data_IF_294496415975
#
_entry.id   IF_294496415975
#
_cell.length_a   1.000
_cell.length_b   1.000
_cell.length_c   1.000
_cell.angle_alpha   90.00
_cell.angle_beta   90.00
_cell.angle_gamma   90.00
#
_symmetry.space_group_name_H-M   'P 1'
#
loop_
_entity.id
_entity.type
_entity.pdbx_description
1 polymer ?
#
# COMPACT_ATOMS: atom_id res chain seq x y z
N UNK A 1 -0.70 -16.77 3.88
CA UNK A 1 0.30 -15.51 3.73
C UNK A 1 -0.16 -15.09 5.29
N UNK A 2 0.64 -14.38 6.25
CA UNK A 2 1.02 -14.45 7.30
C UNK A 2 0.82 -12.62 7.36
N UNK A 3 -0.57 -12.39 7.49
CA UNK A 3 -0.41 -10.96 7.38
C UNK A 3 -0.52 -10.14 9.29
N UNK A 4 0.03 -9.12 8.83
CA UNK A 4 0.14 -7.79 9.97
C UNK A 4 -1.03 -6.92 9.84
N UNK A 5 -1.49 -6.26 10.13
CA UNK A 5 -2.64 -4.92 9.54
C UNK A 5 -1.85 -3.94 11.34
N UNK A 6 -1.36 -2.80 10.67
CA UNK A 6 -1.11 -1.74 12.11
C UNK A 6 -1.76 -0.32 11.48
N UNK A 7 -2.69 -0.15 12.28
CA UNK A 7 -2.58 1.17 12.23
C UNK A 7 -1.79 1.90 12.85
N UNK A 8 -1.41 3.28 12.17
CA UNK A 8 -0.69 4.33 13.11
C UNK A 8 -1.65 4.92 13.88
N UNK A 9 -0.63 5.84 14.73
CA UNK A 9 -1.02 7.32 15.82
C UNK A 9 -0.38 8.64 14.99
N UNK A 10 -1.66 9.18 14.80
CA UNK A 10 -1.29 10.75 14.50
C UNK A 10 -1.33 11.86 15.89
N UNK A 11 -0.55 12.06 16.56
CA UNK A 11 -0.73 12.65 17.53
C UNK A 11 -0.26 14.69 16.91
N UNK A 12 -1.60 15.06 16.45
CA UNK A 12 -1.76 16.53 16.82
C UNK A 12 -1.62 17.26 17.73
N UNK A 13 -1.22 18.05 18.06
CA UNK A 13 -0.68 18.73 19.61
C UNK A 13 -2.22 19.89 19.30
N UNK A 14 -2.52 20.08 20.63
CA UNK A 14 -3.29 21.38 21.17
C UNK A 14 -4.67 21.74 20.52
N UNK A 15 -5.67 20.75 20.95
CA UNK A 15 -6.65 22.21 21.73
C UNK A 15 -8.18 21.00 22.92
N UNK A 16 -8.45 21.57 23.36
CA UNK A 16 -9.75 20.94 24.66
C UNK A 16 -9.91 20.32 24.72
N UNK A 17 -10.58 19.47 25.46
CA UNK A 17 -11.89 18.47 26.03
C UNK A 17 -12.39 17.84 25.57
N UNK A 18 -12.01 16.56 24.83
CA UNK A 18 -12.99 15.07 24.63
C UNK A 18 -12.33 13.87 24.95
N UNK A 19 -13.11 13.26 25.93
CA UNK A 19 -12.86 11.97 26.23
C UNK A 19 -12.38 11.32 24.66
N UNK A 20 -10.42 11.46 24.65
CA UNK A 20 -9.98 10.37 23.52
C UNK A 20 -9.83 9.12 24.08
N UNK A 21 -10.87 8.12 23.98
CA UNK A 21 -10.97 6.87 24.35
C UNK A 21 -9.42 6.34 23.15
N UNK A 22 -8.94 6.03 24.62
CA UNK A 22 -7.23 5.43 23.49
C UNK A 22 -7.68 4.63 22.73
N UNK A 23 -8.09 4.83 21.44
CA UNK A 23 -8.24 3.36 20.49
C UNK A 23 -6.95 2.74 20.57
N UNK A 24 -6.68 1.77 21.39
CA UNK A 24 -5.46 0.36 21.14
C UNK A 24 -5.75 0.26 19.97
N UNK A 25 -4.51 0.10 19.07
CA UNK A 25 -4.58 -0.84 18.06
C UNK A 25 -4.06 -1.96 18.82
N UNK A 26 -4.98 -2.70 18.61
CA UNK A 26 -4.59 -4.19 18.24
C UNK A 26 -4.05 -4.99 16.97
N UNK A 27 -3.01 -5.79 16.98
CA UNK A 27 -2.61 -6.37 15.76
C UNK A 27 -3.04 -7.58 15.87
N UNK A 28 -3.97 -7.38 14.81
CA UNK A 28 -4.88 -8.91 14.59
C UNK A 28 -3.90 -9.70 13.09
N UNK A 29 -3.92 -11.06 13.24
CA UNK A 29 -3.23 -12.21 12.60
C UNK A 29 -4.43 -12.69 11.86
N UNK A 30 -4.58 -12.93 10.52
CA UNK A 30 -5.28 -12.39 9.37
C UNK A 30 -4.56 -13.86 8.84
N UNK A 31 -5.62 -14.59 8.85
CA UNK A 31 -5.08 -16.67 8.23
C UNK A 31 -6.10 -16.46 7.02
N UNK A 32 -6.16 -16.35 5.54
CA UNK A 32 -6.77 -16.44 4.51
C UNK A 32 -6.90 -17.86 4.68
N UNK A 33 -8.31 -18.37 4.15
CA UNK A 33 -8.63 -19.39 3.54
C UNK A 33 -8.00 -19.90 2.17
N UNK A 34 -7.70 -21.16 2.15
CA UNK A 34 -6.96 -21.09 0.64
C UNK A 34 -6.95 -20.61 -0.80
N UNK A 35 -8.52 -20.71 -1.15
CA UNK A 35 -8.84 -19.68 -2.20
C UNK A 35 -8.39 -18.27 -2.16
N UNK A 36 -9.25 -18.01 -0.77
CA UNK A 36 -8.85 -16.02 -0.41
C UNK A 36 -7.28 -16.01 -0.67
N UNK A 37 -6.44 -16.82 -0.25
CA UNK A 37 -4.67 -16.47 -0.43
C UNK A 37 -4.95 -16.93 -1.77
N UNK A 38 -5.18 -17.21 -2.63
CA UNK A 38 -4.82 -17.35 -4.41
C UNK A 38 -5.04 -16.18 -4.64
N UNK A 39 -6.37 -15.37 -4.15
CA UNK A 39 -7.09 -14.20 -4.95
C UNK A 39 -5.60 -12.53 -4.19
N UNK A 40 -5.43 -12.50 -2.91
CA UNK A 40 -4.74 -12.09 -2.41
C UNK A 40 -3.55 -11.67 -2.98
N UNK A 41 -2.82 -13.23 -3.68
CA UNK A 41 -1.64 -13.38 -4.21
C UNK A 41 -1.81 -12.24 -5.63
N UNK A 42 -2.51 -12.88 -6.50
CA UNK A 42 -3.18 -11.93 -7.42
C UNK A 42 -3.08 -10.18 -7.22
N UNK A 43 -3.78 -9.78 -6.14
CA UNK A 43 -3.69 -8.15 -6.18
C UNK A 43 -2.54 -7.82 -5.46
N UNK A 44 -1.76 -8.84 -4.77
CA UNK A 44 -0.36 -7.99 -4.45
C UNK A 44 0.38 -8.43 -5.87
N UNK A 45 0.01 -9.14 -6.86
CA UNK A 45 0.55 -9.06 -8.37
C UNK A 45 0.33 -7.17 -8.79
N UNK A 46 -0.66 -7.41 -8.85
CA UNK A 46 -1.19 -6.25 -8.85
C UNK A 46 -0.73 -5.02 -8.71
N UNK A 47 -0.63 -4.85 -7.20
CA UNK A 47 0.19 -4.10 -6.56
C UNK A 47 1.38 -3.54 -7.33
N UNK A 48 2.13 -5.00 -7.40
CA UNK A 48 3.11 -4.41 -8.37
C UNK A 48 3.36 -4.24 -9.44
N UNK A 49 2.62 -4.47 -10.48
CA UNK A 49 2.80 -4.30 -11.69
C UNK A 49 2.54 -2.70 -11.95
N UNK A 50 1.34 -2.50 -11.06
CA UNK A 50 1.08 -0.88 -10.88
C UNK A 50 1.81 -0.31 -10.08
N UNK A 51 2.21 -0.41 -9.59
CA UNK A 51 3.49 0.23 -8.48
C UNK A 51 4.52 0.41 -9.35
N UNK A 52 5.09 -0.50 -9.90
CA UNK A 52 6.50 -0.23 -10.86
C UNK A 52 6.32 0.42 -12.77
N UNK A 53 5.07 0.01 -12.80
CA UNK A 53 4.17 0.67 -14.09
C UNK A 53 4.10 2.36 -13.87
N UNK A 54 4.11 3.13 -12.44
CA UNK A 54 3.77 4.26 -12.47
C UNK A 54 4.76 4.64 -12.14
N UNK A 55 6.02 4.27 -11.51
CA UNK A 55 7.49 4.47 -11.77
C UNK A 55 8.37 4.52 -12.86
N UNK A 56 7.93 4.18 -14.00
CA UNK A 56 8.49 3.51 -15.46
C UNK A 56 7.85 4.96 -16.02
N UNK A 57 6.57 5.12 -16.30
CA UNK A 57 6.09 6.94 -16.29
C UNK A 57 6.61 7.88 -16.03
N UNK A 58 6.70 7.74 -14.63
CA UNK A 58 7.64 9.34 -13.95
C UNK A 58 9.03 9.53 -14.32
N UNK A 59 9.46 8.42 -14.30
CA UNK A 59 10.85 8.07 -14.81
C UNK A 59 11.43 8.57 -16.49
N UNK A 60 10.39 8.09 -17.59
CA UNK A 60 10.50 8.73 -18.68
C UNK A 60 9.78 10.01 -18.99
N UNK A 61 8.80 10.46 -17.98
CA UNK A 61 8.89 11.75 -18.46
C UNK A 61 9.36 13.05 -18.65
N UNK A 62 9.04 13.63 -18.91
CA UNK A 62 9.49 15.58 -19.13
C UNK A 62 9.83 16.05 -18.12
N UNK A 63 8.63 16.24 -17.91
CA UNK A 63 8.23 16.66 -16.01
C UNK A 63 7.95 15.76 -14.96
N UNK A 64 7.89 16.09 -14.08
CA UNK A 64 7.14 15.43 -13.36
C UNK A 64 5.76 15.16 -13.09
N UNK A 65 4.80 13.88 -13.27
CA UNK A 65 3.60 13.72 -13.35
C UNK A 65 2.75 14.27 -12.27
N UNK A 66 1.82 14.79 -12.35
CA UNK A 66 0.73 14.59 -11.04
C UNK A 66 0.58 13.68 -10.71
N UNK A 67 -0.06 13.58 -9.07
CA UNK A 67 -0.66 12.44 -8.63
C UNK A 67 -2.12 11.74 -9.44
N UNK A 68 -2.69 12.46 -9.97
CA UNK A 68 -3.95 12.02 -10.77
C UNK A 68 -4.08 11.90 -12.56
N UNK A 69 -3.15 12.57 -12.65
CA UNK A 69 -2.64 12.51 -14.27
C UNK A 69 -1.81 11.09 -14.16
N UNK A 70 -0.95 10.52 -13.25
CA UNK A 70 -0.36 9.61 -13.48
C UNK A 70 -1.35 8.71 -13.31
N UNK A 71 -2.27 8.44 -12.65
CA UNK A 71 -3.61 7.28 -12.35
C UNK A 71 -3.99 7.27 -13.84
N UNK A 72 -4.44 8.35 -14.28
CA UNK A 72 -5.13 8.16 -15.40
C UNK A 72 -4.31 7.13 -16.66
N UNK A 73 -3.00 7.89 -16.83
CA UNK A 73 -2.01 7.20 -17.89
C UNK A 73 -1.67 6.19 -17.23
N UNK A 74 -1.59 5.51 -16.20
CA UNK A 74 -1.53 4.21 -15.88
C UNK A 74 -2.39 3.05 -15.93
N UNK A 75 -4.10 3.89 -15.85
CA UNK A 75 -5.39 3.19 -16.10
C UNK A 75 -5.69 2.96 -17.12
N UNK A 76 -5.26 3.94 -18.24
CA UNK A 76 -5.99 3.91 -19.49
C UNK A 76 -4.67 3.31 -20.38
N UNK A 77 -3.36 3.13 -19.63
CA UNK A 77 -2.41 2.03 -21.01
C UNK A 77 -2.78 0.87 -20.76
N UNK A 78 -2.03 0.36 -22.03
CA UNK A 78 -2.35 -1.61 -22.15
C UNK A 78 -2.19 -1.87 -20.97
N UNK A 79 -2.67 -2.37 -20.20
CA UNK A 79 -3.16 -3.43 -19.11
C UNK A 79 -2.73 -4.85 -19.35
N UNK A 80 -2.24 -6.07 -18.84
CA UNK A 80 -3.07 -7.17 -18.85
C UNK A 80 -3.76 -7.52 -18.13
N UNK A 81 -5.16 -8.60 -19.06
CA UNK A 81 -6.32 -8.81 -18.74
C UNK A 81 -6.19 -9.08 -17.09
N UNK A 82 -5.09 -9.86 -16.44
CA UNK A 82 -5.19 -10.57 -15.53
C UNK A 82 -4.87 -9.23 -14.38
N UNK A 83 -4.38 -7.84 -14.62
CA UNK A 83 -3.90 -6.81 -14.04
C UNK A 83 -5.21 -6.23 -14.19
N UNK A 84 -6.42 -5.99 -15.29
CA UNK A 84 -7.58 -5.66 -15.29
C UNK A 84 -8.35 -5.86 -13.50
N UNK A 85 -8.51 -7.59 -14.00
CA UNK A 85 -9.83 -8.33 -12.74
C UNK A 85 -9.01 -7.74 -11.68
N UNK A 86 -7.83 -7.11 -11.27
CA UNK A 86 -7.64 -6.13 -9.95
C UNK A 86 -8.27 -5.38 -9.84
N UNK A 87 -9.19 -5.09 -8.47
CA UNK A 87 -9.99 -4.21 -7.91
C UNK A 87 -9.17 -2.71 -8.22
N UNK A 88 -9.69 -1.80 -8.82
CA UNK A 88 -9.94 -1.31 -9.07
C UNK A 88 -9.07 0.17 -8.37
N UNK A 89 -9.46 -0.03 -6.64
CA UNK A 89 -8.40 0.92 -5.93
C UNK A 89 -7.41 0.22 -5.39
N UNK A 90 -7.42 -1.40 -5.36
CA UNK A 90 -6.47 -1.80 -5.02
C UNK A 90 -5.37 -1.19 -6.52
N UNK A 91 -5.34 -1.23 -7.53
CA UNK A 91 -4.63 -0.85 -8.65
C UNK A 91 -4.02 0.83 -8.48
N UNK A 92 -5.52 1.89 -7.84
CA UNK A 92 -4.89 2.95 -7.59
C UNK A 92 -4.17 3.55 -6.48
N UNK A 93 -4.29 2.68 -5.55
CA UNK A 93 -3.36 2.78 -4.03
C UNK A 93 -2.17 2.46 -4.49
N UNK A 94 -2.34 1.44 -5.06
CA UNK A 94 -0.41 1.62 -5.75
C UNK A 94 1.01 2.78 -6.80
N UNK A 95 -0.63 3.08 -7.60
CA UNK A 95 0.03 3.92 -8.26
C UNK A 95 0.21 5.14 -7.74
N UNK A 96 -0.59 5.98 -6.45
CA UNK A 96 -0.43 6.45 -5.40
C UNK A 96 0.62 7.15 -4.60
N UNK A 97 0.69 5.43 -4.06
CA UNK A 97 1.83 5.35 -3.25
C UNK A 97 3.56 5.20 -4.17
N UNK A 98 3.57 4.95 -5.12
CA UNK A 98 4.61 5.07 -6.40
C UNK A 98 4.16 6.61 -6.74
N UNK A 99 3.55 7.24 -6.85
CA UNK A 99 3.53 8.75 -7.02
C UNK A 99 4.20 9.46 -5.41
N UNK A 100 3.94 8.92 -4.33
CA UNK A 100 4.41 9.47 -2.56
C UNK A 100 5.67 9.07 -2.70
N UNK A 101 6.25 7.76 -3.32
CA UNK A 101 7.16 7.11 -2.99
C UNK A 101 8.63 8.02 -4.16
N UNK A 102 7.66 8.33 -5.27
CA UNK A 102 8.71 8.85 -6.50
C UNK A 102 9.20 10.84 -5.78
N UNK A 103 8.04 11.13 -5.28
CA UNK A 103 8.58 12.66 -4.87
C UNK A 103 9.16 12.63 -3.50
N UNK A 104 8.99 12.10 -2.89
CA UNK A 104 9.78 11.77 -1.53
C UNK A 104 11.15 11.71 -1.74
N UNK A 105 11.23 10.81 -2.69
CA UNK A 105 12.81 10.66 -3.10
C UNK A 105 13.56 11.60 -3.89
N UNK A 106 12.63 12.04 -4.87
CA UNK A 106 13.41 13.46 -5.28
C UNK A 106 13.26 14.37 -4.48
N UNK A 107 12.82 14.85 -3.80
CA UNK A 107 12.75 16.40 -2.53
C UNK A 107 14.14 15.40 -1.52
N UNK A 108 14.67 14.50 -1.30
CA UNK A 108 16.05 14.05 -1.12
C UNK A 108 17.16 14.38 -1.66
N UNK A 109 17.38 14.60 -3.12
CA UNK A 109 17.67 14.89 -4.30
C UNK A 109 18.45 13.40 -4.97
N UNK A 110 17.24 12.54 -4.52
CA UNK A 110 17.68 11.30 -5.52
C UNK A 110 17.59 11.16 -6.84
N UNK A 111 18.63 10.83 -7.75
CA UNK A 111 18.28 11.03 -9.18
C UNK A 111 17.20 10.25 -9.77
N UNK A 112 16.74 10.54 -10.81
CA UNK A 112 15.33 10.40 -11.58
C UNK A 112 15.11 9.15 -11.49
N UNK A 113 16.44 8.66 -12.11
CA UNK A 113 16.28 7.04 -12.59
C UNK A 113 16.25 6.24 -11.71
N UNK A 114 16.64 6.35 -9.89
CA UNK A 114 16.59 5.84 -8.87
C UNK A 114 15.64 6.18 -8.09
N UNK A 115 14.62 7.40 -8.23
CA UNK A 115 13.64 7.51 -7.12
C UNK A 115 12.27 6.33 -7.41
N UNK A 116 11.90 6.48 -6.18
CA UNK A 116 10.32 5.50 -6.25
C UNK A 116 10.73 4.67 -5.88
N UNK A 117 11.88 3.98 -4.72
CA UNK A 117 11.69 3.00 -4.15
C UNK A 117 11.33 3.21 -2.97
N UNK A 118 10.01 1.70 -2.42
CA UNK A 118 9.11 1.78 -1.12
C UNK A 118 10.25 1.87 -0.16
N UNK A 119 9.97 2.27 1.24
CA UNK A 119 10.79 2.00 2.24
C UNK A 119 10.43 1.99 3.25
N UNK A 120 8.96 1.33 3.47
CA UNK A 120 8.59 1.25 4.91
C UNK A 120 8.39 -0.57 5.23
N UNK A 121 8.55 -0.17 6.66
CA UNK A 121 8.46 -1.73 7.29
C UNK A 121 7.05 -2.59 7.46
N UNK A 122 7.16 -3.52 6.65
CA UNK A 122 5.51 -3.86 7.29
C UNK A 122 5.17 -4.44 8.39
N UNK A 123 6.35 -5.34 9.01
CA UNK A 123 6.41 -5.89 10.39
C UNK A 123 6.13 -4.27 11.27
N UNK A 124 7.01 -3.53 11.57
CA UNK A 124 6.94 -2.32 12.23
C UNK A 124 6.57 -1.15 12.08
N UNK A 125 6.31 -1.05 11.21
CA UNK A 125 5.87 0.57 10.52
C UNK A 125 6.53 1.17 10.23
N UNK A 126 8.01 1.30 10.47
CA UNK A 126 9.32 2.33 10.44
C UNK A 126 9.23 2.51 8.52
N UNK A 127 9.54 4.03 8.04
CA UNK A 127 9.55 4.15 7.52
C UNK A 127 11.31 4.88 7.08
N UNK A 128 11.92 4.36 6.25
CA UNK A 128 13.79 4.25 6.49
C UNK A 128 13.60 5.07 5.00
N UNK A 129 14.42 6.28 5.23
CA UNK A 129 14.54 7.35 4.15
C UNK A 129 15.77 6.84 3.67
N UNK A 130 16.98 6.24 3.75
CA UNK A 130 18.07 6.21 3.82
C UNK A 130 18.59 4.61 3.34
N UNK A 131 16.96 3.54 2.98
CA UNK A 131 17.66 2.55 2.39
C UNK A 131 18.05 2.33 0.89
N UNK A 132 19.45 1.33 0.78
CA UNK A 132 20.00 1.49 -0.49
C UNK A 132 18.70 0.36 -0.96
N UNK A 133 19.04 -0.25 -2.19
CA UNK A 133 18.65 -0.68 -3.46
C UNK A 133 18.65 -1.94 -3.74
N UNK A 134 18.84 -2.88 -2.28
CA UNK A 134 18.89 -4.64 -1.83
C UNK A 134 17.83 -5.05 -2.34
N UNK A 135 18.35 -6.58 -3.01
CA UNK A 135 16.97 -7.16 -3.37
C UNK A 135 16.15 -7.76 -2.03
N UNK A 136 16.93 -8.36 -0.85
CA UNK A 136 16.06 -8.27 0.40
C UNK A 136 15.81 -6.64 1.25
N UNK A 137 14.68 -6.68 1.53
CA UNK A 137 14.61 -5.93 2.43
C UNK A 137 14.71 -6.35 4.15
N UNK A 138 15.84 -6.19 4.73
CA UNK A 138 16.02 -5.81 6.01
C UNK A 138 15.68 -4.43 6.88
N UNK A 139 15.37 -4.46 7.51
CA UNK A 139 14.53 -3.56 8.58
C UNK A 139 16.00 -3.10 9.76
N UNK A 140 16.18 -1.99 9.71
CA UNK A 140 17.39 -1.55 10.94
C UNK A 140 16.78 -1.37 11.66
N UNK A 141 15.46 -1.58 12.15
CA UNK A 141 14.69 -1.23 13.17
C UNK A 141 14.69 -2.14 13.70
N UNK A 142 13.89 -3.04 13.32
CA UNK A 142 13.27 -4.35 14.23
C UNK A 142 13.73 -5.86 13.14
N UNK A 143 14.86 -5.69 12.82
CA UNK A 143 15.85 -6.62 11.92
C UNK A 143 14.84 -7.59 11.28
N UNK A 144 13.75 -7.53 10.58
CA UNK A 144 12.86 -8.14 9.96
C UNK A 144 13.56 -8.29 8.54
N UNK A 145 13.53 -8.61 8.03
CA UNK A 145 14.12 -9.64 6.81
C UNK A 145 12.66 -10.14 5.53
N UNK A 146 12.57 -9.45 4.36
CA UNK A 146 11.51 -10.50 3.53
C UNK A 146 12.37 -9.95 2.35
N UNK A 147 11.66 -10.37 1.18
CA UNK A 147 12.15 -9.97 -0.15
C UNK A 147 11.11 -8.50 -0.05
N UNK A 148 11.98 -7.38 -0.87
CA UNK A 148 11.82 -6.10 -0.86
C UNK A 148 10.38 -5.79 -2.03
N UNK A 149 10.05 -6.63 -3.31
CA UNK A 149 9.43 -5.94 -3.88
C UNK A 149 7.82 -6.63 -3.31
N UNK A 150 7.98 -7.36 -2.43
CA UNK A 150 7.09 -8.30 -1.81
C UNK A 150 6.81 -7.66 -0.92
N UNK A 151 7.89 -6.81 0.62
CA UNK A 151 7.63 -6.30 1.48
C UNK A 151 6.48 -4.70 0.83
N UNK A 152 7.21 -4.08 -0.60
CA UNK A 152 6.43 -2.85 -1.09
C UNK A 152 4.94 -3.24 -1.42
N UNK A 153 4.74 -4.25 -2.56
CA UNK A 153 3.50 -4.68 -2.74
C UNK A 153 2.55 -5.19 -1.47
N UNK A 154 3.11 -5.65 -0.59
CA UNK A 154 2.72 -5.74 0.82
C UNK A 154 1.96 -4.66 1.41
N UNK A 155 2.62 -3.83 1.83
CA UNK A 155 2.09 -2.61 2.78
C UNK A 155 0.93 -1.82 1.76
N UNK A 156 1.34 -1.76 0.22
CA UNK A 156 0.16 -1.23 -0.37
C UNK A 156 -1.22 -1.65 -0.48
N UNK A 157 -0.95 -3.30 -0.64
CA UNK A 157 -2.26 -4.32 -0.43
C UNK A 157 -3.14 -3.87 1.33
N UNK A 158 -2.01 -3.56 2.37
CA UNK A 158 -2.47 -3.72 3.79
C UNK A 158 -3.40 -2.65 3.99
N UNK A 159 -2.53 -1.39 3.39
CA UNK A 159 -2.62 -0.08 3.27
C UNK A 159 -4.78 0.24 2.56
N UNK A 160 -4.94 -0.38 1.13
CA UNK A 160 -6.15 -0.78 0.75
C UNK A 160 -6.97 -1.69 1.41
N UNK A 161 -6.71 -2.72 2.12
CA UNK A 161 -7.43 -3.53 2.84
C UNK A 161 -8.20 -2.28 4.06
N UNK A 162 -7.25 -1.30 4.91
CA UNK A 162 -7.83 -0.89 5.55
C UNK A 162 -8.40 0.36 4.95
N UNK A 163 -8.56 0.68 4.03
CA UNK A 163 -9.18 1.87 3.66
C UNK A 163 -10.56 1.26 2.92
N UNK A 164 -10.62 -0.05 2.50
CA UNK A 164 -12.18 -0.62 1.97
C UNK A 164 -12.57 -1.39 3.34
N UNK A 165 -12.41 -1.23 4.73
CA UNK A 165 -12.60 -2.33 5.82
C UNK A 165 -13.36 -1.59 6.76
N UNK A 166 -14.86 -2.06 7.38
CA UNK A 166 -15.46 -1.31 8.06
C UNK A 166 -15.49 -2.33 9.42
N UNK A 167 -15.89 -1.75 10.74
CA UNK A 167 -15.64 -2.40 11.55
C UNK A 167 -17.22 -2.39 11.80
N UNK A 168 -17.69 -3.38 12.17
CA UNK A 168 -18.70 -4.12 12.96
C UNK A 168 -18.67 -4.54 14.46
N UNK A 169 -19.50 -4.10 15.27
CA UNK A 169 -19.47 -4.18 16.48
C UNK A 169 -20.75 -5.48 16.96
N UNK A 170 -20.69 -6.96 17.53
CA UNK A 170 -21.66 -7.86 17.70
C UNK A 170 -21.44 -7.55 18.90
N UNK A 171 -22.22 -6.97 19.96
CA UNK A 171 -21.76 -7.32 21.64
C UNK A 171 -20.36 -6.86 21.69
N UNK A 172 -19.51 -7.78 21.96
CA UNK A 172 -17.83 -7.37 22.79
C UNK A 172 -17.22 -7.97 21.30
N UNK A 173 -17.78 -8.23 20.11
CA UNK A 173 -17.43 -8.93 19.15
C UNK A 173 -17.16 -7.78 17.94
N UNK A 174 -15.39 -7.80 17.28
CA UNK A 174 -15.35 -6.61 16.71
C UNK A 174 -15.59 -7.92 15.53
N UNK A 175 -15.89 -7.39 14.23
CA UNK A 175 -16.06 -8.05 12.60
C UNK A 175 -15.97 -7.05 11.82
N UNK A 176 -14.85 -7.32 11.26
CA UNK A 176 -13.96 -6.31 10.62
C UNK A 176 -14.58 -7.28 8.90
N UNK A 177 -15.27 -6.54 8.54
CA UNK A 177 -16.07 -6.54 7.30
C UNK A 177 -14.89 -5.84 5.96
N UNK A 178 -14.69 -6.74 5.13
CA UNK A 178 -14.71 -5.37 3.62
C UNK A 178 -15.55 -5.43 3.18
N UNK A 179 -15.74 -3.82 2.96
CA UNK A 179 -16.74 -3.77 1.86
C UNK A 179 -16.84 -4.59 0.82
N UNK A 180 -18.01 -5.39 0.55
CA UNK A 180 -18.16 -6.29 -0.49
C UNK A 180 -17.57 -5.84 -1.96
N UNK A 181 -16.95 -6.79 -2.23
CA UNK A 181 -16.03 -6.05 -3.65
C UNK A 181 -17.37 -6.40 -4.94
N UNK A 182 -18.43 -5.36 -4.21
CA UNK A 182 -19.51 -5.39 -4.89
C UNK A 182 -19.06 -5.58 -6.52
N UNK A 183 -19.18 -6.46 -7.50
CA UNK A 183 -18.83 -6.43 -8.79
C UNK A 183 -19.61 -5.17 -9.42
N UNK A 184 -19.11 -4.08 -9.43
CA UNK A 184 -19.64 -2.81 -10.20
C UNK A 184 -18.97 -2.85 -11.35
N UNK A 185 -18.82 -3.47 -11.97
CA UNK A 185 -18.82 -3.57 -13.57
C UNK A 185 -20.22 -3.03 -13.88
N UNK A 186 -20.19 -2.01 -13.89
CA UNK A 186 -21.18 -0.94 -14.60
C UNK A 186 -21.06 0.31 -15.33
N UNK A 187 -20.97 -0.03 -16.62
CA UNK A 187 -20.71 1.34 -17.46
C UNK A 187 -19.08 2.06 -17.91
#
# INVERSE_FOLDING_TARGET
MKTYSQSLTTSVADSTDSEKTRLKSKKIRVYPEAELNKEWRKWLAGCRFCFNRAIDFQRKAQKRIGKLQLRNLVMQSDLPTWVKEVPCHIRQNAIFDAHLAFTASRKQGTNKSEAGKFRKCTKCGQIHRTLGGNKKFKCPHCGYEIDRDFNGAFGIFLKALKDTSFVSYIKDIAIVTLSEIVKDNVA
#
